data_IF_866376561565
#
_entry.id   IF_866376561565
#
_cell.length_a   1.000
_cell.length_b   1.000
_cell.length_c   1.000
_cell.angle_alpha   90.00
_cell.angle_beta   90.00
_cell.angle_gamma   90.00
#
_symmetry.space_group_name_H-M   'P 1'
#
loop_
_entity.id
_entity.type
_entity.pdbx_description
1 polymer ?
#
# COMPACT_ATOMS: atom_id res chain seq x y z
N UNK A 1 25.02 15.43 -15.77
CA UNK A 1 23.74 14.33 -16.25
C UNK A 1 22.16 15.45 -16.20
N UNK A 2 21.96 15.84 -16.81
CA UNK A 2 20.65 16.40 -16.69
C UNK A 2 19.37 15.30 -16.38
N UNK A 3 18.79 15.50 -15.50
CA UNK A 3 17.42 14.37 -15.53
C UNK A 3 16.82 14.68 -16.83
N UNK A 4 16.20 13.63 -17.86
CA UNK A 4 15.45 13.71 -18.72
C UNK A 4 14.31 13.94 -18.48
N UNK A 5 13.86 14.50 -18.97
CA UNK A 5 12.48 15.68 -18.91
C UNK A 5 11.16 14.35 -18.52
N UNK A 6 11.48 13.36 -19.06
CA UNK A 6 10.37 12.08 -18.71
C UNK A 6 10.57 11.98 -16.82
N UNK A 7 11.77 11.90 -16.40
CA UNK A 7 11.83 11.62 -14.62
C UNK A 7 11.17 12.61 -14.16
N UNK A 8 11.49 14.03 -14.47
CA UNK A 8 11.01 15.10 -13.75
C UNK A 8 9.38 15.05 -13.82
N UNK A 9 8.67 14.83 -14.59
CA UNK A 9 7.53 14.56 -15.03
C UNK A 9 6.59 13.49 -13.74
N UNK A 10 7.34 12.73 -13.44
CA UNK A 10 7.11 11.24 -13.12
C UNK A 10 7.13 11.69 -11.56
N UNK A 11 8.12 12.27 -11.31
CA UNK A 11 8.89 12.55 -10.09
C UNK A 11 7.66 13.98 -9.33
N UNK A 12 6.94 14.68 -10.34
CA UNK A 12 6.40 15.79 -9.79
C UNK A 12 4.94 14.97 -9.69
N UNK A 13 4.53 14.24 -10.84
CA UNK A 13 3.35 13.43 -10.22
C UNK A 13 3.17 12.53 -8.97
N UNK A 14 4.44 11.73 -9.00
CA UNK A 14 4.81 10.91 -7.65
C UNK A 14 4.16 11.65 -6.15
N UNK A 15 4.99 12.89 -6.04
CA UNK A 15 4.57 13.87 -5.25
C UNK A 15 3.29 14.41 -5.14
N UNK A 16 3.00 14.74 -6.00
CA UNK A 16 1.32 14.94 -6.45
C UNK A 16 0.58 13.97 -5.91
N UNK A 17 0.75 12.74 -6.59
CA UNK A 17 0.02 11.39 -5.93
C UNK A 17 0.22 11.01 -4.55
N UNK A 18 1.10 11.37 -3.91
CA UNK A 18 1.63 11.08 -2.54
C UNK A 18 0.62 12.28 -1.80
N UNK A 19 1.03 13.32 -2.01
CA UNK A 19 0.32 14.63 -1.28
C UNK A 19 -1.91 13.95 -1.32
N UNK A 20 -1.92 13.84 -2.33
CA UNK A 20 -3.49 13.95 -2.91
C UNK A 20 -4.10 12.31 -1.93
N UNK A 21 -3.13 11.52 -2.00
CA UNK A 21 -3.35 10.23 -0.57
C UNK A 21 -2.92 10.72 0.65
N UNK A 22 -2.51 11.75 0.90
CA UNK A 22 -2.49 11.60 1.86
C UNK A 22 -3.56 13.05 3.03
N UNK A 23 -4.01 13.90 2.23
CA UNK A 23 -4.59 14.60 2.53
C UNK A 23 -6.18 13.48 2.41
N UNK A 24 -6.44 12.53 1.68
CA UNK A 24 -7.60 12.03 1.50
C UNK A 24 -7.61 11.32 2.79
N UNK A 25 -6.43 10.45 3.32
CA UNK A 25 -6.46 10.04 4.59
C UNK A 25 -6.59 10.80 5.53
N UNK A 26 -6.05 11.56 5.49
CA UNK A 26 -6.63 13.20 6.95
C UNK A 26 -8.01 13.07 6.53
N UNK A 27 -8.75 13.52 5.44
CA UNK A 27 -10.14 13.82 5.57
C UNK A 27 -10.95 12.37 6.34
N UNK A 28 -10.90 11.16 5.86
CA UNK A 28 -11.43 10.24 6.87
C UNK A 28 -11.24 10.02 8.02
N UNK A 29 -9.90 10.70 8.38
CA UNK A 29 -9.35 10.98 9.73
C UNK A 29 -10.69 11.31 10.46
N UNK A 30 -10.40 12.75 9.87
CA UNK A 30 -11.07 13.98 10.63
C UNK A 30 -13.14 13.63 10.74
N UNK A 31 -13.64 12.68 10.40
CA UNK A 31 -15.19 11.41 10.04
C UNK A 31 -14.98 10.75 11.37
N UNK A 32 -14.23 10.38 11.90
CA UNK A 32 -14.31 8.67 12.43
C UNK A 32 -13.23 9.04 13.68
N UNK A 33 -12.99 9.79 14.49
CA UNK A 33 -12.39 9.99 15.82
C UNK A 33 -11.20 9.43 15.85
N UNK A 34 -10.94 8.82 17.45
CA UNK A 34 -9.73 8.69 17.50
C UNK A 34 -9.09 7.37 17.11
N UNK A 35 -9.84 6.61 17.04
CA UNK A 35 -9.34 4.99 16.19
C UNK A 35 -9.01 5.38 14.97
N UNK A 36 -9.09 6.62 14.46
CA UNK A 36 -8.22 6.79 12.81
C UNK A 36 -7.12 7.34 13.08
N UNK A 37 -6.86 8.23 14.48
CA UNK A 37 -5.59 9.01 14.06
C UNK A 37 -4.46 7.94 14.37
N UNK A 38 -4.56 6.52 14.60
CA UNK A 38 -3.73 5.30 14.76
C UNK A 38 -3.50 4.77 13.10
N UNK A 39 -4.58 4.76 12.68
CA UNK A 39 -4.44 4.11 11.21
C UNK A 39 -3.98 5.05 10.62
N UNK A 40 -4.18 6.27 10.11
CA UNK A 40 -3.65 6.88 9.44
C UNK A 40 -1.55 7.02 9.87
N UNK A 41 -1.58 7.07 11.05
CA UNK A 41 -0.54 6.60 11.89
C UNK A 41 0.23 5.73 11.26
N UNK A 42 -0.48 4.85 11.22
CA UNK A 42 0.36 3.26 10.18
C UNK A 42 0.65 3.44 9.06
N UNK A 43 -0.92 3.85 8.47
CA UNK A 43 -0.65 4.62 7.13
C UNK A 43 1.13 4.86 6.56
N UNK A 44 1.50 6.24 7.19
CA UNK A 44 2.85 6.63 7.27
C UNK A 44 3.28 5.98 7.34
N UNK A 45 3.77 5.52 8.54
CA UNK A 45 4.90 4.58 8.74
C UNK A 45 5.09 3.55 7.76
N UNK A 46 4.26 2.72 7.15
CA UNK A 46 4.19 1.57 6.05
C UNK A 46 4.82 2.84 4.39
N UNK A 47 4.20 3.63 4.27
CA UNK A 47 4.56 4.52 3.34
C UNK A 47 5.82 4.79 3.32
N UNK A 48 6.52 5.11 4.87
CA UNK A 48 8.01 5.52 4.70
C UNK A 48 8.81 4.00 4.32
N UNK A 49 8.42 2.89 4.50
CA UNK A 49 8.94 1.81 4.33
C UNK A 49 9.05 0.97 3.26
N UNK A 50 8.25 1.49 2.23
CA UNK A 50 8.43 1.31 0.94
C UNK A 50 8.54 2.21 -0.47
N UNK A 51 8.93 1.99 -1.65
CA UNK A 51 9.27 2.51 -3.08
C UNK A 51 8.59 3.93 -2.77
N UNK A 52 8.78 4.99 -3.87
CA UNK A 52 7.72 6.06 -4.12
C UNK A 52 6.63 5.65 -4.91
N UNK A 53 6.96 4.77 -5.85
CA UNK A 53 5.67 4.32 -6.37
C UNK A 53 4.53 3.63 -5.57
N UNK A 54 5.18 2.80 -4.75
CA UNK A 54 4.08 1.95 -3.08
C UNK A 54 3.17 3.11 -2.58
N UNK A 55 4.17 4.40 -2.04
CA UNK A 55 3.53 5.41 -1.53
C UNK A 55 2.47 5.67 -1.43
N UNK A 56 1.82 6.10 -2.53
CA UNK A 56 0.11 6.37 -2.82
C UNK A 56 -0.45 5.46 -2.22
N UNK A 57 -0.13 4.41 -2.88
CA UNK A 57 -1.22 2.93 -2.37
C UNK A 57 -1.28 2.61 -0.49
N UNK A 58 0.41 2.61 -0.25
CA UNK A 58 0.24 2.26 1.28
C UNK A 58 -0.64 3.12 2.29
N UNK A 59 -0.67 4.66 1.83
CA UNK A 59 -1.33 5.79 2.44
C UNK A 59 -2.95 5.20 2.49
N UNK A 60 -3.68 5.15 1.46
CA UNK A 60 -5.15 4.90 1.32
C UNK A 60 -5.40 3.44 1.47
N UNK A 61 -4.40 2.34 1.92
CA UNK A 61 -4.90 0.70 2.30
C UNK A 61 -5.76 1.27 3.81
N UNK A 62 -5.44 1.45 4.74
CA UNK A 62 -6.39 1.54 5.47
C UNK A 62 -7.70 2.75 4.96
N UNK A 63 -7.50 3.05 4.58
CA UNK A 63 -8.84 4.13 3.82
C UNK A 63 -9.91 3.47 3.03
N UNK A 64 -9.40 2.42 2.08
CA UNK A 64 -9.95 1.11 1.64
C UNK A 64 -10.86 0.53 2.47
N UNK A 65 -12.30 0.61 2.80
CA UNK A 65 -13.11 -0.39 3.83
C UNK A 65 -13.93 0.37 4.52
N UNK A 66 -13.56 2.43 4.59
CA UNK A 66 -13.61 2.56 6.61
C UNK A 66 -14.65 4.07 5.49
N UNK A 67 -14.12 4.39 4.02
CA UNK A 67 -14.56 5.96 3.78
C UNK A 67 -15.80 5.28 2.82
N UNK A 68 -16.71 4.44 3.15
CA UNK A 68 -17.76 4.34 2.47
C UNK A 68 -17.48 4.15 0.66
N UNK A 69 -16.28 4.48 0.17
CA UNK A 69 -16.02 4.51 -0.82
C UNK A 69 -15.62 3.05 -1.57
N UNK A 70 -16.09 3.12 -2.70
CA UNK A 70 -15.30 1.79 -3.42
C UNK A 70 -13.62 2.32 -3.70
N UNK A 71 -13.14 0.97 -4.15
CA UNK A 71 -11.56 1.39 -4.12
C UNK A 71 -11.58 1.93 -5.83
N UNK A 72 -12.16 2.15 -6.79
CA UNK A 72 -12.11 2.85 -7.88
C UNK A 72 -12.65 4.23 -8.06
N UNK A 73 -13.27 5.09 -6.57
CA UNK A 73 -13.47 5.95 -6.19
C UNK A 73 -12.09 6.31 -5.42
N UNK A 74 -11.88 6.16 -4.60
CA UNK A 74 -10.40 6.39 -3.80
C UNK A 74 -9.09 6.54 -4.94
N UNK A 75 -9.09 5.63 -5.80
CA UNK A 75 -8.18 5.50 -6.69
C UNK A 75 -8.07 7.29 -7.18
N UNK A 76 -9.50 7.30 -8.41
CA UNK A 76 -9.74 8.59 -8.86
C UNK A 76 -9.45 10.00 -8.27
N UNK A 77 -10.22 9.80 -7.09
CA UNK A 77 -9.86 11.26 -6.34
C UNK A 77 -8.32 11.40 -5.45
N UNK A 78 -7.32 10.41 -5.42
CA UNK A 78 -6.48 10.64 -4.99
C UNK A 78 -5.16 10.64 -6.36
N UNK A 79 -5.93 10.36 -7.86
CA UNK A 79 -4.63 10.67 -9.06
C UNK A 79 -4.42 9.60 -9.18
N UNK A 80 -4.33 8.33 -8.58
CA UNK A 80 -3.62 6.89 -8.61
C UNK A 80 -3.59 7.09 -10.12
N UNK A 81 -2.14 6.27 -10.55
CA UNK A 81 -2.54 5.51 -12.10
C UNK A 81 -2.94 4.02 -12.42
N UNK A 82 -3.10 3.21 -13.60
CA UNK A 82 -3.30 2.63 -13.44
C UNK A 82 -2.59 1.48 -12.58
N UNK A 83 -1.61 1.27 -12.45
CA UNK A 83 -0.76 0.49 -11.83
C UNK A 83 -1.18 0.25 -10.38
N UNK A 84 -1.01 1.37 -9.99
CA UNK A 84 -1.06 1.89 -8.54
C UNK A 84 -3.02 1.54 -8.51
N UNK A 85 -3.39 2.14 -8.72
CA UNK A 85 -5.14 1.36 -8.76
C UNK A 85 -5.50 0.16 -8.24
N UNK A 86 -4.92 -0.64 -9.39
CA UNK A 86 -5.02 -1.79 -9.69
C UNK A 86 -4.10 -2.59 -8.51
N UNK A 87 -2.97 -2.45 -8.04
CA UNK A 87 -2.15 -2.94 -6.80
C UNK A 87 -2.92 -2.68 -5.46
N UNK A 88 -3.87 -1.57 -5.15
CA UNK A 88 -4.55 -0.58 -4.34
C UNK A 88 -6.52 -2.27 -4.05
N UNK A 89 -6.66 -2.18 -5.26
CA UNK A 89 -7.81 -3.21 -5.47
C UNK A 89 -7.04 -4.57 -4.61
N UNK A 90 -5.95 -5.43 -5.01
CA UNK A 90 -5.38 -6.26 -4.95
C UNK A 90 -5.06 -6.63 -3.25
N UNK A 91 -4.75 -5.48 -2.92
CA UNK A 91 -4.86 -5.27 -1.06
C UNK A 91 -5.68 -5.99 -0.66
N UNK A 92 -6.73 -5.46 -1.23
CA UNK A 92 -8.05 -6.07 -0.39
C UNK A 92 -8.25 -7.45 -0.67
N UNK A 93 -8.22 -8.14 0.93
CA UNK A 93 -8.39 -9.72 0.99
C UNK A 93 -10.00 -9.72 0.45
N UNK A 94 -10.39 -11.14 -0.38
CA UNK A 94 -11.30 -11.92 0.03
C UNK A 94 -12.25 -12.52 0.89
N UNK A 95 -13.61 -12.32 1.07
CA UNK A 95 -13.89 -12.93 2.17
C UNK A 95 -13.09 -14.24 2.43
N UNK A 96 -12.67 -14.77 3.65
CA UNK A 96 -12.54 -15.90 4.17
C UNK A 96 -11.22 -15.86 3.60
N UNK A 97 -10.23 -15.22 2.91
CA UNK A 97 -8.54 -14.94 2.43
C UNK A 97 -7.79 -15.28 3.78
N UNK A 98 -7.23 -16.19 3.22
CA UNK A 98 -6.09 -16.36 5.06
C UNK A 98 -4.65 -15.18 4.49
N UNK A 99 -3.96 -14.96 5.59
CA UNK A 99 -2.92 -13.87 4.97
C UNK A 99 -1.92 -14.79 3.88
N UNK A 100 -1.78 -16.27 4.11
CA UNK A 100 -1.10 -17.13 2.98
C UNK A 100 -1.60 -16.85 1.88
N UNK A 101 -2.59 -17.18 2.12
CA UNK A 101 -3.08 -16.96 0.67
C UNK A 101 -3.44 -15.62 -0.27
N UNK A 102 -3.46 -14.60 0.69
CA UNK A 102 -3.96 -13.25 0.15
C UNK A 102 -2.15 -13.12 -0.34
N UNK A 103 -1.03 -13.61 0.35
CA UNK A 103 0.29 -13.22 -0.12
C UNK A 103 0.57 -13.87 -1.43
N UNK A 104 0.27 -15.27 -1.70
CA UNK A 104 0.11 -16.02 -2.75
C UNK A 104 -0.76 -15.22 -3.78
N UNK A 105 -1.57 -14.69 -3.74
CA UNK A 105 -2.57 -13.91 -4.77
C UNK A 105 -1.40 -12.82 -5.16
N UNK A 106 -1.26 -12.44 -4.58
CA UNK A 106 -0.15 -10.97 -4.95
C UNK A 106 1.09 -11.44 -5.70
N UNK A 107 1.57 -12.26 -5.29
CA UNK A 107 3.11 -13.04 -6.27
C UNK A 107 2.83 -13.14 -7.78
N UNK A 108 1.72 -13.87 -7.54
CA UNK A 108 0.88 -14.13 -8.99
C UNK A 108 0.50 -13.03 -9.78
N UNK A 109 0.01 -12.10 -8.93
CA UNK A 109 -0.95 -10.93 -9.69
C UNK A 109 0.43 -10.32 -10.99
N UNK A 110 -0.05 -9.64 -11.88
CA UNK A 110 0.72 -9.22 -13.33
C UNK A 110 0.95 -8.22 -12.88
N UNK A 111 2.84 -7.88 -13.23
CA UNK A 111 3.47 -6.24 -13.12
C UNK A 111 2.76 -5.28 -13.65
N UNK A 112 3.16 -4.43 -13.39
CA UNK A 112 3.89 -3.37 -11.70
C UNK A 112 2.79 -4.27 -10.81
N UNK A 113 1.50 -3.88 -11.29
CA UNK A 113 0.52 -3.79 -9.70
C UNK A 113 1.12 -4.68 -8.58
N UNK A 114 1.18 -6.26 -9.37
CA UNK A 114 1.73 -6.97 -8.28
C UNK A 114 2.60 -6.59 -7.20
N UNK A 115 4.23 -6.07 -7.76
CA UNK A 115 4.90 -5.78 -7.29
C UNK A 115 4.65 -4.95 -5.95
N UNK A 116 4.10 -3.86 -6.79
CA UNK A 116 3.30 -2.82 -5.27
C UNK A 116 2.70 -3.22 -4.26
N UNK A 117 1.84 -3.89 -5.04
CA UNK A 117 0.95 -4.74 -3.65
C UNK A 117 1.88 -5.23 -2.98
N UNK A 118 2.93 -6.54 -3.40
CA UNK A 118 3.96 -7.35 -2.36
C UNK A 118 4.71 -6.22 -1.57
N UNK A 119 4.81 -5.40 -2.29
CA UNK A 119 5.58 -4.23 -1.56
C UNK A 119 5.07 -3.50 -0.35
N UNK A 120 3.58 -3.42 -0.46
CA UNK A 120 2.77 -2.47 0.75
C UNK A 120 2.95 -3.27 1.92
N UNK A 121 2.27 -4.93 1.29
CA UNK A 121 1.98 -5.90 2.26
C UNK A 121 2.98 -6.02 2.97
N UNK A 122 4.14 -6.54 2.22
CA UNK A 122 5.34 -6.97 3.27
C UNK A 122 5.92 -5.92 4.39
N UNK A 123 5.56 -4.33 4.49
CA UNK A 123 6.10 -3.21 4.86
C UNK A 123 4.50 -3.38 6.15
N UNK A 124 3.44 -3.62 5.74
CA UNK A 124 2.39 -3.64 6.49
C UNK A 124 2.32 -4.93 7.60
N UNK A 125 3.26 -6.12 6.74
CA UNK A 125 3.37 -7.45 8.08
C UNK A 125 4.63 -7.13 8.79
N UNK A 126 5.68 -6.73 8.43
CA UNK A 126 6.43 -6.35 9.21
C UNK A 126 6.11 -5.47 10.46
N UNK A 127 5.46 -3.76 9.80
CA UNK A 127 4.80 -3.08 11.10
C UNK A 127 4.04 -3.77 12.26
N UNK A 128 3.55 -4.68 11.76
CA UNK A 128 2.36 -6.05 12.67
C UNK A 128 3.00 -6.58 13.49
N UNK A 129 4.61 -7.53 12.76
CA UNK A 129 4.86 -8.09 13.75
C UNK A 129 5.88 -7.41 14.71
N UNK A 130 6.21 -5.92 14.54
CA UNK A 130 6.67 -5.25 15.54
C UNK A 130 6.22 -4.65 16.80
N UNK A 131 4.81 -5.04 16.39
CA UNK A 131 3.92 -4.70 17.60
C UNK A 131 3.12 -6.10 17.91
N UNK A 132 3.31 -7.17 17.20
CA UNK A 132 2.37 -8.51 17.54
C UNK A 132 3.76 -9.66 17.28
N UNK A 133 5.13 -9.60 17.69
CA UNK A 133 5.80 -10.81 17.39
C UNK A 133 5.42 -12.05 17.60
N UNK A 134 4.35 -12.43 18.16
CA UNK A 134 4.32 -13.64 18.51
C UNK A 134 3.20 -14.26 17.54
N UNK A 135 2.65 -13.45 16.12
CA UNK A 135 1.91 -13.88 15.47
C UNK A 135 2.34 -14.86 14.53
N UNK A 136 2.27 -15.60 14.46
CA UNK A 136 2.59 -16.83 13.56
C UNK A 136 2.20 -16.94 12.28
N UNK A 137 0.98 -16.20 12.05
CA UNK A 137 0.37 -16.38 10.52
C UNK A 137 1.27 -15.40 10.15
N UNK A 138 1.30 -13.76 10.80
CA UNK A 138 1.78 -12.81 9.96
C UNK A 138 3.01 -13.34 9.53
N UNK A 139 3.80 -14.15 10.60
CA UNK A 139 5.77 -14.57 10.12
C UNK A 139 5.30 -15.59 8.75
N UNK A 140 4.72 -16.56 8.80
CA UNK A 140 4.22 -17.04 7.65
C UNK A 140 3.84 -16.40 6.70
N UNK A 141 3.13 -15.48 6.77
CA UNK A 141 2.80 -14.70 5.18
C UNK A 141 4.03 -13.54 4.86
N UNK A 142 5.29 -12.77 5.49
CA UNK A 142 6.23 -12.30 5.53
C UNK A 142 7.40 -12.81 4.72
N UNK A 143 7.73 -14.43 5.45
CA UNK A 143 8.57 -15.26 4.86
C UNK A 143 8.59 -15.61 3.95
N UNK A 144 6.96 -15.81 3.02
CA UNK A 144 6.56 -16.41 1.73
C UNK A 144 6.85 -14.98 1.24
N UNK A 145 6.53 -14.00 1.31
CA UNK A 145 7.07 -12.99 0.19
C UNK A 145 8.44 -12.30 0.25
N UNK A 146 8.89 -12.73 1.35
CA UNK A 146 10.34 -12.21 1.08
C UNK A 146 11.07 -13.85 0.18
N UNK A 147 10.87 -14.73 0.47
CA UNK A 147 11.54 -15.87 -0.25
C UNK A 147 11.04 -15.84 -1.72
N UNK A 148 9.73 -15.64 -2.16
CA UNK A 148 9.60 -15.80 -3.76
C UNK A 148 9.73 -14.27 -4.44
N UNK A 149 10.19 -12.67 -3.86
CA UNK A 149 10.24 -11.93 -4.43
C UNK A 149 11.40 -11.09 -3.58
N UNK A 150 12.32 -11.60 -4.17
CA UNK A 150 13.75 -10.72 -3.63
C UNK A 150 13.80 -9.37 -3.67
N UNK A 151 14.59 -8.97 -2.80
CA UNK A 151 14.61 -7.48 -2.77
C UNK A 151 15.72 -7.02 -4.02
N UNK A 152 15.74 -6.74 -5.07
CA UNK A 152 16.43 -6.62 -6.11
C UNK A 152 16.69 -5.02 -5.19
N UNK A 153 18.08 -5.01 -5.13
CA UNK A 153 18.73 -4.05 -4.29
C UNK A 153 19.17 -3.20 -5.46
N UNK A 154 18.45 -2.07 -5.86
CA UNK A 154 18.07 -0.51 -7.30
C UNK A 154 19.42 0.21 -6.46
#
# INVERSE_FOLDING_TARGET
>A
MEPTRANALRSLSQTAGRRRAFDLAQQVRGRAGSFDALLVRRAVRVAEAVGPDAQPVALLRPVVGRAGMSVAQVAQRAGLDAAQQHALALLVPRPGESPSDHAKRLLLAPRPAGHLACEVLRAELRDRLARDPASVLVREALERLERETPVIDA
#
